data_IF_637917937086
#
_entry.id   IF_637917937086
#
_cell.length_a   1.000
_cell.length_b   1.000
_cell.length_c   1.000
_cell.angle_alpha   90.00
_cell.angle_beta   90.00
_cell.angle_gamma   90.00
#
_symmetry.space_group_name_H-M   'P 1'
#
loop_
_entity.id
_entity.type
_entity.pdbx_description
1 polymer ?
#
# COMPACT_ATOMS: atom_id res chain seq x y z
N UNK A 1 8.74 22.68 -44.77
CA UNK A 1 8.38 22.01 -43.50
C UNK A 1 7.12 21.19 -43.72
N UNK A 2 7.12 19.70 -43.36
CA UNK A 2 5.62 19.47 -43.47
C UNK A 2 5.12 19.60 -42.06
N UNK A 3 4.16 20.03 -41.68
CA UNK A 3 3.40 20.36 -40.10
C UNK A 3 3.75 19.41 -39.74
N UNK A 4 4.13 19.08 -38.41
CA UNK A 4 3.69 17.55 -37.26
C UNK A 4 2.49 17.65 -36.96
N UNK A 5 1.65 16.45 -37.61
CA UNK A 5 0.31 15.86 -37.30
C UNK A 5 0.27 15.64 -36.14
N UNK A 6 -0.05 16.18 -35.27
CA UNK A 6 -0.80 15.62 -33.61
C UNK A 6 -1.23 14.35 -33.46
N UNK A 7 -1.15 13.48 -32.32
CA UNK A 7 -1.11 12.32 -32.47
C UNK A 7 -2.65 12.21 -31.97
N UNK A 8 -3.55 12.96 -32.14
CA UNK A 8 -4.92 13.14 -31.76
C UNK A 8 -5.52 13.23 -33.49
N UNK A 9 -5.15 13.78 -33.85
CA UNK A 9 -5.28 13.86 -35.52
C UNK A 9 -4.83 12.18 -36.45
N UNK A 10 -4.12 12.08 -35.97
CA UNK A 10 -3.20 10.61 -36.45
C UNK A 10 -4.25 9.26 -35.78
N UNK A 11 -4.62 9.67 -34.80
CA UNK A 11 -6.06 8.43 -33.83
C UNK A 11 -7.33 8.80 -34.79
N UNK A 12 -7.86 9.98 -34.84
CA UNK A 12 -8.79 10.26 -36.31
C UNK A 12 -8.68 10.19 -37.60
N UNK A 13 -7.34 10.26 -37.86
CA UNK A 13 -7.64 9.52 -39.37
C UNK A 13 -7.40 8.24 -39.25
N UNK A 14 -7.08 7.40 -38.39
CA UNK A 14 -6.88 5.95 -38.17
C UNK A 14 -8.34 5.17 -37.67
N UNK A 15 -8.90 5.72 -37.07
CA UNK A 15 -10.18 5.15 -36.99
C UNK A 15 -11.55 5.98 -38.11
N UNK A 16 -10.93 7.11 -39.13
CA UNK A 16 -11.71 7.28 -40.41
C UNK A 16 -11.45 5.99 -41.38
N UNK A 17 -10.09 5.51 -41.80
CA UNK A 17 -9.63 4.72 -42.72
C UNK A 17 -9.89 3.13 -42.24
N UNK A 18 -9.82 3.06 -40.53
CA UNK A 18 -10.40 1.34 -40.55
C UNK A 18 -10.94 0.29 -41.22
N UNK A 19 -12.29 0.83 -41.46
CA UNK A 19 -13.54 0.54 -42.25
C UNK A 19 -12.54 -0.18 -43.82
N UNK A 20 -12.39 0.85 -44.43
CA UNK A 20 -11.80 0.68 -45.26
C UNK A 20 -10.90 -0.19 -45.78
N UNK A 21 -9.89 0.16 -44.87
CA UNK A 21 -9.20 -1.32 -44.89
C UNK A 21 -9.37 -2.28 -44.41
N UNK A 22 -10.69 -2.10 -43.41
CA UNK A 22 -11.41 -3.83 -43.05
C UNK A 22 -11.99 -4.89 -44.90
N UNK A 23 -12.62 -3.97 -45.26
CA UNK A 23 -13.57 -4.40 -46.27
C UNK A 23 -12.61 -4.19 -47.62
N UNK A 24 -11.19 -3.59 -47.57
CA UNK A 24 -10.13 -3.84 -48.63
C UNK A 24 -9.31 -5.17 -48.89
N UNK A 25 -9.58 -5.64 -50.49
CA UNK A 25 -8.56 -6.85 -50.76
C UNK A 25 -7.38 -6.40 -50.66
N UNK A 26 -6.15 -7.45 -51.34
CA UNK A 26 -4.93 -7.50 -50.53
C UNK A 26 -4.33 -5.83 -51.32
N UNK A 27 -4.84 -5.94 -52.13
CA UNK A 27 -3.78 -5.20 -53.12
C UNK A 27 -4.30 -3.15 -52.55
N UNK A 28 -5.59 -3.55 -52.50
CA UNK A 28 -5.92 -2.17 -51.70
C UNK A 28 -5.32 -1.80 -50.69
N UNK A 29 -5.46 -2.84 -49.37
CA UNK A 29 -5.21 -3.04 -48.39
C UNK A 29 -3.28 -1.79 -48.12
N UNK A 30 -2.45 -2.81 -48.92
CA UNK A 30 -1.56 -2.20 -49.21
C UNK A 30 -1.48 -0.60 -49.66
N UNK A 31 -2.21 -0.09 -50.62
CA UNK A 31 -1.96 1.43 -50.68
C UNK A 31 -2.36 1.82 -49.40
N UNK A 32 -3.89 1.49 -48.91
CA UNK A 32 -4.15 2.44 -47.68
C UNK A 32 -3.15 2.30 -46.55
N UNK A 33 -2.13 1.50 -46.32
CA UNK A 33 -1.02 1.57 -45.45
C UNK A 33 0.11 2.23 -45.70
N UNK A 34 -0.01 2.29 -47.27
CA UNK A 34 0.90 3.45 -47.62
C UNK A 34 0.52 4.96 -47.76
N UNK A 35 -0.92 5.14 -47.90
CA UNK A 35 -0.98 6.63 -47.57
C UNK A 35 -1.06 6.70 -46.04
N UNK A 36 -1.58 5.98 -45.40
CA UNK A 36 -1.07 6.38 -43.62
C UNK A 36 0.11 6.47 -43.60
N UNK A 37 0.87 5.73 -43.68
CA UNK A 37 2.44 5.78 -43.58
C UNK A 37 3.16 6.96 -44.02
N UNK A 38 2.86 7.66 -45.47
CA UNK A 38 2.71 8.69 -46.04
C UNK A 38 2.31 10.01 -44.91
N UNK A 39 1.53 10.01 -44.92
CA UNK A 39 0.39 11.33 -43.59
C UNK A 39 1.29 11.47 -42.35
N UNK A 40 1.01 10.20 -41.91
CA UNK A 40 1.36 9.90 -40.41
C UNK A 40 2.67 10.12 -40.10
N UNK A 41 3.94 9.58 -41.29
CA UNK A 41 5.17 9.41 -40.88
C UNK A 41 5.37 8.20 -40.02
N UNK A 42 4.38 7.19 -39.76
CA UNK A 42 4.48 6.15 -39.33
C UNK A 42 4.88 4.94 -40.04
N UNK A 43 5.81 4.09 -39.63
CA UNK A 43 6.68 2.78 -39.86
C UNK A 43 5.54 1.84 -40.22
N UNK A 44 5.60 1.31 -41.67
CA UNK A 44 4.20 -0.05 -41.65
C UNK A 44 4.11 -0.77 -41.33
N UNK A 45 4.56 -1.50 -40.19
CA UNK A 45 5.06 -1.90 -38.83
C UNK A 45 3.93 -1.61 -37.56
N UNK A 46 4.03 -0.56 -37.50
CA UNK A 46 3.13 0.54 -36.73
C UNK A 46 1.73 0.75 -37.59
N UNK A 47 1.38 1.35 -38.72
CA UNK A 47 0.38 1.33 -39.40
C UNK A 47 -0.32 -0.05 -38.78
N UNK A 48 -0.04 -1.22 -39.51
CA UNK A 48 -0.42 -2.53 -39.22
C UNK A 48 -0.94 -2.51 -38.12
N UNK A 49 -0.29 -2.67 -37.03
CA UNK A 49 -0.66 -2.16 -35.93
C UNK A 49 -1.66 -1.53 -35.11
N UNK A 50 -2.12 -0.47 -35.43
CA UNK A 50 -2.50 0.64 -35.67
C UNK A 50 -4.13 0.26 -36.12
N UNK A 51 -4.20 -0.44 -37.14
CA UNK A 51 -5.52 -1.13 -37.89
C UNK A 51 -6.15 -2.24 -36.98
N UNK A 52 -4.85 -3.35 -36.68
CA UNK A 52 -5.17 -4.28 -35.91
C UNK A 52 -6.24 -4.21 -34.70
N UNK A 53 -5.02 -3.08 -33.89
CA UNK A 53 -5.44 -2.71 -32.84
C UNK A 53 -6.87 -2.25 -32.62
N UNK A 54 -7.59 -1.43 -33.86
CA UNK A 54 -8.68 -0.79 -34.09
C UNK A 54 -10.41 -1.79 -34.45
N UNK A 55 -9.44 -2.60 -35.34
CA UNK A 55 -10.34 -4.29 -35.72
C UNK A 55 -10.49 -5.23 -33.97
N UNK A 56 -9.44 -4.88 -33.31
CA UNK A 56 -9.22 -5.84 -32.54
C UNK A 56 -10.78 -5.10 -31.12
N UNK A 57 -10.56 -3.89 -31.56
CA UNK A 57 -11.59 -3.18 -30.55
C UNK A 57 -13.19 -3.53 -31.05
N UNK A 58 -13.43 -5.04 -31.00
CA UNK A 58 -14.84 -5.08 -30.83
C UNK A 58 -15.08 -5.27 -29.48
N UNK A 59 -15.92 -5.03 -28.79
CA UNK A 59 -16.17 -4.50 -27.43
C UNK A 59 -16.19 -6.25 -26.83
N UNK A 60 -17.18 -7.28 -27.85
CA UNK A 60 -18.19 -8.32 -27.60
C UNK A 60 -17.14 -9.80 -27.11
N UNK A 61 -15.89 -9.45 -27.44
CA UNK A 61 -14.82 -10.71 -26.61
C UNK A 61 -13.69 -10.81 -25.82
N UNK A 62 -14.02 -9.69 -25.47
CA UNK A 62 -12.95 -9.81 -24.03
C UNK A 62 -13.51 -10.66 -22.71
N UNK A 63 -13.72 -11.83 -23.12
CA UNK A 63 -14.08 -12.93 -21.86
C UNK A 63 -13.36 -12.16 -20.51
N UNK A 64 -14.08 -11.45 -20.00
CA UNK A 64 -13.88 -11.08 -18.12
C UNK A 64 -13.03 -12.14 -17.66
N UNK A 65 -12.08 -12.44 -17.51
CA UNK A 65 -11.78 -13.58 -16.66
C UNK A 65 -12.40 -13.58 -15.47
N UNK A 66 -13.69 -14.72 -14.70
CA UNK A 66 -13.85 -14.54 -13.70
C UNK A 66 -13.50 -14.24 -12.85
N UNK A 67 -13.13 -13.34 -11.75
CA UNK A 67 -12.60 -12.77 -10.62
C UNK A 67 -12.31 -14.36 -9.48
N UNK A 68 -11.05 -14.86 -9.48
CA UNK A 68 -10.44 -15.82 -8.65
C UNK A 68 -11.15 -15.14 -7.30
N UNK A 69 -10.94 -14.32 -6.69
CA UNK A 69 -11.17 -13.85 -5.71
C UNK A 69 -12.90 -13.31 -5.73
N UNK A 70 -14.06 -14.06 -5.18
CA UNK A 70 -15.29 -13.31 -5.36
C UNK A 70 -15.56 -12.03 -4.09
N UNK A 71 -16.41 -12.08 -3.92
CA UNK A 71 -17.03 -10.85 -3.42
C UNK A 71 -16.83 -11.56 -1.66
N UNK A 72 -17.40 -12.57 -2.06
CA UNK A 72 -17.52 -13.96 -0.26
C UNK A 72 -15.93 -13.76 0.05
N UNK A 73 -14.77 -14.12 -0.75
CA UNK A 73 -13.47 -14.14 -0.05
C UNK A 73 -13.25 -12.39 0.20
N UNK A 74 -13.34 -11.54 -0.46
CA UNK A 74 -12.95 -10.33 0.08
C UNK A 74 -13.45 -10.03 1.56
N UNK A 75 -15.03 -9.89 1.61
CA UNK A 75 -15.94 -9.97 3.31
C UNK A 75 -15.22 -11.06 4.07
N UNK A 76 -14.37 -12.12 3.95
CA UNK A 76 -14.08 -12.91 4.72
C UNK A 76 -12.64 -12.52 5.34
N UNK A 77 -11.93 -11.70 3.71
CA UNK A 77 -10.35 -11.07 4.46
C UNK A 77 -10.63 -9.60 5.24
N UNK A 78 -11.82 -9.39 4.89
CA UNK A 78 -12.18 -7.90 6.06
C UNK A 78 -12.60 -8.35 7.05
N UNK A 79 -13.09 -9.26 7.47
CA UNK A 79 -13.86 -9.78 8.91
C UNK A 79 -11.99 -9.96 9.14
N UNK A 80 -11.68 -10.78 8.92
CA UNK A 80 -10.40 -11.62 9.21
C UNK A 80 -9.57 -10.23 9.94
N UNK A 81 -9.13 -9.33 8.70
CA UNK A 81 -8.36 -7.76 8.88
C UNK A 81 -9.24 -7.15 10.05
N UNK A 82 -10.36 -7.01 10.73
CA UNK A 82 -11.01 -6.42 11.95
C UNK A 82 -10.49 -6.94 12.77
N UNK A 83 -10.91 -8.46 12.75
CA UNK A 83 -10.50 -8.96 14.40
C UNK A 83 -8.92 -8.88 14.71
N UNK A 84 -7.82 -8.65 13.75
CA UNK A 84 -6.63 -8.45 13.88
C UNK A 84 -6.10 -7.09 14.11
N UNK A 85 -7.10 -6.48 14.45
CA UNK A 85 -6.13 -4.95 14.79
C UNK A 85 -6.10 -4.05 13.41
N UNK A 86 -6.62 -4.66 12.28
CA UNK A 86 -6.47 -3.96 11.43
C UNK A 86 -5.13 -3.76 10.83
N UNK A 87 -3.92 -4.57 11.13
CA UNK A 87 -2.38 -5.15 10.36
C UNK A 87 -2.28 -5.43 8.96
N UNK A 88 -1.20 -4.79 8.64
CA UNK A 88 -0.40 -5.02 7.45
C UNK A 88 -0.94 -6.58 6.48
N UNK A 89 -1.39 -6.71 5.07
CA UNK A 89 -1.54 -8.01 4.43
C UNK A 89 0.01 -8.99 5.20
N UNK A 90 0.85 -8.76 5.37
CA UNK A 90 2.00 -9.72 5.34
C UNK A 90 1.94 -9.73 6.53
N UNK A 91 1.46 -9.53 7.50
CA UNK A 91 1.06 -9.95 9.57
C UNK A 91 -0.18 -11.08 9.06
N UNK A 92 -1.36 -10.38 9.07
CA UNK A 92 -2.36 -11.05 8.23
C UNK A 92 -2.10 -12.66 7.78
N UNK A 93 -1.55 -12.47 6.50
CA UNK A 93 -1.21 -13.60 5.92
C UNK A 93 -0.92 -15.07 7.16
N UNK A 94 -0.26 -14.37 7.72
CA UNK A 94 0.66 -15.21 8.90
C UNK A 94 -0.63 -15.29 10.20
N UNK A 95 -1.29 -14.57 9.93
CA UNK A 95 -2.45 -15.15 11.25
C UNK A 95 -3.70 -15.57 10.73
N UNK A 96 -4.21 -15.71 9.47
CA UNK A 96 -5.28 -16.19 9.04
C UNK A 96 -5.42 -17.73 9.50
N UNK A 97 -4.24 -18.43 9.16
CA UNK A 97 -4.37 -19.86 9.60
C UNK A 97 -5.09 -20.24 11.09
N UNK A 98 -4.53 -18.84 11.67
CA UNK A 98 -5.34 -19.03 13.52
C UNK A 98 -6.26 -18.64 13.73
N UNK A 99 -6.78 -17.40 12.98
CA UNK A 99 -7.86 -16.74 13.26
C UNK A 99 -9.26 -17.57 12.54
N UNK A 100 -8.66 -18.05 10.94
CA UNK A 100 -9.88 -18.36 10.47
C UNK A 100 -10.77 -19.65 10.93
N UNK A 101 -10.20 -20.46 11.65
CA UNK A 101 -10.99 -22.08 12.78
C UNK A 101 -11.42 -21.06 13.76
N UNK A 102 -11.03 -19.96 14.39
CA UNK A 102 -11.55 -19.45 15.56
C UNK A 102 -13.03 -18.66 15.10
N UNK A 103 -13.11 -18.30 14.07
CA UNK A 103 -14.26 -17.06 13.45
C UNK A 103 -15.34 -18.07 13.04
N UNK A 104 -14.93 -18.63 12.05
CA UNK A 104 -15.49 -20.15 11.68
C UNK A 104 -16.27 -20.84 13.01
N UNK A 105 -15.74 -21.47 14.21
CA UNK A 105 -16.01 -22.03 15.83
C UNK A 105 -17.09 -21.67 16.18
N UNK A 106 -16.81 -20.00 16.15
CA UNK A 106 -17.96 -18.82 16.62
C UNK A 106 -18.81 -18.61 15.91
N UNK A 107 -19.01 -19.16 14.69
CA UNK A 107 -20.20 -18.55 13.67
C UNK A 107 -20.15 -17.19 13.29
N UNK A 108 -18.76 -16.47 13.42
CA UNK A 108 -19.27 -15.20 13.09
C UNK A 108 -18.56 -14.84 11.96
N UNK A 109 -17.78 -16.22 10.53
CA UNK A 109 -17.19 -16.78 9.62
C UNK A 109 -17.88 -18.07 9.29
N UNK A 110 -18.67 -18.38 7.63
CA UNK A 110 -19.23 -19.30 6.88
C UNK A 110 -18.64 -19.72 5.68
N UNK A 111 -17.59 -20.01 5.43
CA UNK A 111 -17.27 -20.48 4.51
C UNK A 111 -17.15 -22.07 3.83
N UNK A 112 -17.59 -22.09 2.40
CA UNK A 112 -16.87 -23.64 2.02
C UNK A 112 -15.77 -23.71 1.22
N UNK A 113 -15.48 -25.41 1.77
CA UNK A 113 -14.02 -25.57 1.93
C UNK A 113 -13.26 -25.21 0.43
N UNK A 114 -13.82 -24.59 -0.61
CA UNK A 114 -13.49 -24.17 -2.16
C UNK A 114 -12.87 -23.08 -1.06
N UNK A 115 -13.99 -21.74 -0.95
CA UNK A 115 -13.90 -20.64 -0.50
C UNK A 115 -12.38 -20.60 0.70
N UNK A 116 -12.39 -21.28 1.54
CA UNK A 116 -11.43 -21.60 2.92
C UNK A 116 -10.18 -21.80 2.01
N UNK A 117 -10.14 -22.59 0.94
CA UNK A 117 -8.55 -22.82 0.41
C UNK A 117 -8.41 -21.38 -0.30
N UNK A 118 -9.21 -20.85 -0.64
CA UNK A 118 -9.01 -19.31 -1.40
C UNK A 118 -8.41 -18.28 -0.07
N UNK A 119 -8.65 -18.64 0.76
CA UNK A 119 -8.62 -17.84 1.92
C UNK A 119 -7.07 -17.65 2.56
N UNK A 120 -7.01 -19.27 2.71
CA UNK A 120 -5.66 -20.05 3.14
C UNK A 120 -4.58 -19.78 2.20
N UNK A 121 -4.82 -19.72 0.86
CA UNK A 121 -4.02 -19.35 0.32
C UNK A 121 -3.41 -18.27 -0.26
N UNK A 122 -4.22 -17.12 -0.19
CA UNK A 122 -4.30 -16.13 -0.96
C UNK A 122 -2.69 -15.33 -0.06
N UNK A 123 -1.92 -14.69 -1.09
CA UNK A 123 -0.73 -14.12 -1.34
C UNK A 123 -1.20 -12.36 -0.69
N UNK A 124 0.02 -12.33 0.66
CA UNK A 124 -0.08 -10.79 1.33
C UNK A 124 -0.39 -9.42 0.18
N UNK A 125 0.16 -9.45 -0.87
CA UNK A 125 0.27 -8.83 -2.34
C UNK A 125 -1.45 -8.71 -2.33
N UNK A 126 -1.62 -9.74 -2.68
CA UNK A 126 -3.70 -9.89 -2.81
C UNK A 126 -4.24 -9.58 -1.69
N UNK A 127 -3.88 -9.66 -0.47
CA UNK A 127 -4.46 -9.00 0.52
C UNK A 127 -4.60 -7.62 0.72
N UNK A 128 -3.68 -7.14 0.38
CA UNK A 128 -3.47 -5.71 0.27
C UNK A 128 -4.24 -5.18 -0.53
N UNK A 129 -3.94 -5.58 -1.83
CA UNK A 129 -5.14 -5.31 -3.33
C UNK A 129 -6.45 -5.38 -3.02
N UNK A 130 -6.84 -6.31 -2.54
CA UNK A 130 -8.68 -6.44 -1.86
C UNK A 130 -9.05 -5.92 -1.07
N UNK A 131 -8.13 -5.41 0.08
CA UNK A 131 -8.67 -4.57 1.09
C UNK A 131 -8.31 -3.11 0.63
N UNK A 132 -7.73 -2.44 -0.31
CA UNK A 132 -7.08 -1.26 -0.41
C UNK A 132 -8.31 -0.21 -0.20
N UNK A 133 -9.62 -0.26 -0.64
CA UNK A 133 -11.01 0.94 -0.88
C UNK A 133 -11.59 0.70 0.69
N UNK A 134 -11.45 -0.25 1.42
CA UNK A 134 -11.42 -1.29 2.94
C UNK A 134 -10.58 -0.62 3.75
N UNK A 135 -9.54 -0.22 3.87
CA UNK A 135 -8.52 -0.04 4.01
C UNK A 135 -8.99 1.90 4.20
N UNK A 136 -8.89 2.16 3.09
CA UNK A 136 -9.09 4.15 2.82
C UNK A 136 -10.28 4.23 3.45
N UNK A 137 -11.44 3.94 3.00
CA UNK A 137 -12.71 4.16 4.35
C UNK A 137 -12.12 4.00 5.56
N UNK A 138 -11.82 2.58 6.12
CA UNK A 138 -10.95 2.92 7.67
C UNK A 138 -10.31 3.72 8.42
N UNK A 139 -9.66 4.74 7.12
CA UNK A 139 -8.74 5.24 7.37
C UNK A 139 -9.46 7.38 7.65
N UNK A 140 -10.91 7.21 6.86
CA UNK A 140 -11.49 8.15 7.21
C UNK A 140 -11.14 8.96 5.29
N UNK A 141 -11.09 7.95 4.53
CA UNK A 141 -11.03 8.61 3.12
C UNK A 141 -9.68 9.36 2.74
N UNK A 142 -8.49 9.31 3.65
CA UNK A 142 -7.04 9.70 3.97
C UNK A 142 -6.14 8.35 3.21
N UNK A 143 -5.55 8.72 2.11
CA UNK A 143 -4.31 7.85 1.70
C UNK A 143 -3.45 8.61 2.28
N UNK A 144 -2.67 7.50 3.30
CA UNK A 144 -1.34 8.17 3.87
C UNK A 144 -0.85 8.46 2.46
N UNK A 145 -0.09 10.11 2.73
CA UNK A 145 0.32 10.34 1.80
C UNK A 145 2.00 10.16 2.00
N UNK A 146 2.30 9.07 0.74
CA UNK A 146 3.54 8.52 0.79
C UNK A 146 4.63 9.56 0.09
N UNK A 147 5.54 9.55 0.91
CA UNK A 147 7.14 10.98 0.70
C UNK A 147 6.88 12.37 1.07
N UNK A 148 6.95 12.58 2.35
CA UNK A 148 7.65 13.06 2.93
C UNK A 148 8.49 13.08 3.88
N UNK A 149 9.64 12.11 4.38
CA UNK A 149 10.70 12.31 4.66
C UNK A 149 10.92 13.96 4.58
N UNK A 150 11.20 14.71 5.40
CA UNK A 150 12.21 15.74 5.40
C UNK A 150 13.67 14.83 5.67
N UNK A 151 14.40 15.52 4.46
CA UNK A 151 15.70 15.75 4.63
C UNK A 151 16.64 15.00 6.24
N UNK A 152 16.22 15.50 7.08
CA UNK A 152 16.45 15.46 8.20
C UNK A 152 16.21 13.86 9.34
N UNK A 153 14.51 13.84 8.60
CA UNK A 153 14.47 12.55 9.21
C UNK A 153 15.24 11.11 7.99
N UNK A 154 15.54 11.72 6.55
CA UNK A 154 16.57 10.32 6.12
C UNK A 154 18.04 10.66 6.57
N UNK A 155 18.35 11.31 7.44
CA UNK A 155 19.58 11.49 7.92
C UNK A 155 19.57 10.54 9.09
N UNK A 156 18.55 10.18 10.13
CA UNK A 156 17.87 9.33 11.13
C UNK A 156 17.79 7.83 10.84
N UNK A 157 19.21 7.41 11.19
CA UNK A 157 18.64 5.98 10.87
C UNK A 157 17.46 5.60 11.55
N UNK A 158 16.51 4.66 10.85
CA UNK A 158 15.48 4.24 11.79
C UNK A 158 15.86 2.66 11.90
N UNK A 159 16.79 2.17 13.32
CA UNK A 159 16.87 0.80 13.46
C UNK A 159 16.07 0.33 13.62
N UNK A 160 15.52 -0.76 13.55
CA UNK A 160 14.50 -2.13 13.40
C UNK A 160 15.26 -3.14 14.20
N UNK A 161 13.75 -4.16 14.70
CA UNK A 161 14.64 -5.10 15.85
C UNK A 161 15.73 -5.86 15.34
N UNK A 162 16.03 -6.12 14.15
CA UNK A 162 17.50 -6.52 13.94
C UNK A 162 18.73 -6.15 13.93
N UNK A 163 18.92 -4.54 13.92
CA UNK A 163 19.10 -3.46 14.45
C UNK A 163 20.48 -3.18 15.16
N UNK A 164 19.89 -3.82 16.39
CA UNK A 164 20.48 -3.62 18.14
C UNK A 164 21.54 -4.12 18.22
N UNK A 165 21.68 -5.44 17.78
CA UNK A 165 23.05 -6.29 18.00
C UNK A 165 22.77 -6.55 19.26
N UNK A 166 21.75 -6.78 20.04
CA UNK A 166 22.17 -7.65 21.24
C UNK A 166 22.55 -6.72 22.25
N UNK A 167 22.24 -5.64 22.45
CA UNK A 167 22.63 -4.89 23.47
C UNK A 167 22.62 -4.69 25.12
N UNK A 168 23.78 -4.91 26.11
CA UNK A 168 23.53 -4.92 27.26
C UNK A 168 22.56 -3.90 27.91
N UNK A 169 22.19 -4.39 29.39
CA UNK A 169 21.35 -3.04 29.76
C UNK A 169 21.80 -2.03 29.96
N UNK A 170 20.84 -1.13 29.52
CA UNK A 170 21.43 0.40 29.73
C UNK A 170 20.79 1.64 28.19
N UNK A 171 20.52 0.87 27.10
CA UNK A 171 20.51 1.37 25.91
C UNK A 171 18.85 1.44 25.68
N UNK A 172 18.40 2.70 26.14
CA UNK A 172 17.07 2.74 25.97
C UNK A 172 16.71 3.34 24.68
N UNK A 173 15.28 3.28 24.33
CA UNK A 173 14.40 3.93 23.25
C UNK A 173 13.53 4.62 23.76
N UNK A 174 13.46 5.76 23.13
CA UNK A 174 12.41 6.90 23.93
C UNK A 174 11.18 6.94 23.01
N UNK A 175 9.98 6.84 23.07
CA UNK A 175 8.83 7.40 22.49
C UNK A 175 7.80 8.13 22.86
N UNK A 176 7.37 9.52 22.41
CA UNK A 176 5.73 9.90 23.04
C UNK A 176 4.45 9.34 22.27
N UNK A 177 3.37 9.45 22.90
CA UNK A 177 2.06 9.32 22.84
C UNK A 177 1.49 10.27 23.03
N UNK A 178 0.84 11.20 21.82
CA UNK A 178 -0.06 12.07 22.37
C UNK A 178 -1.57 11.78 22.76
N UNK A 179 -2.16 12.00 23.36
CA UNK A 179 -3.48 11.72 24.01
C UNK A 179 -4.76 12.70 23.89
N UNK A 180 -4.59 12.94 21.94
CA UNK A 180 -5.74 14.39 21.60
C UNK A 180 -6.66 13.58 20.81
N UNK A 181 -6.86 12.63 20.78
CA UNK A 181 -7.83 11.72 19.95
C UNK A 181 -7.63 11.91 18.54
N UNK A 182 -8.43 12.35 17.77
CA UNK A 182 -8.93 12.13 16.18
C UNK A 182 -8.27 13.91 15.87
N UNK A 183 -7.76 14.65 16.77
CA UNK A 183 -7.46 16.04 16.57
C UNK A 183 -5.89 16.54 17.02
N UNK A 184 -5.52 16.90 16.24
CA UNK A 184 -3.66 17.18 16.01
C UNK A 184 -3.39 18.73 16.76
N UNK A 185 -4.62 19.48 16.99
CA UNK A 185 -4.45 20.71 16.93
C UNK A 185 -4.84 21.26 18.73
N UNK A 186 -4.01 21.55 19.19
CA UNK A 186 -3.87 21.82 20.47
C UNK A 186 -2.81 21.67 21.71
N UNK A 187 -3.06 21.67 22.86
CA UNK A 187 -1.94 21.62 23.60
C UNK A 187 -2.83 20.36 24.10
N UNK A 188 -2.06 18.72 24.15
CA UNK A 188 -2.17 17.92 24.70
C UNK A 188 -1.15 16.97 25.71
N UNK A 189 -1.95 16.19 26.79
CA UNK A 189 -0.94 15.97 27.59
C UNK A 189 -0.87 14.35 26.71
N UNK A 190 1.12 13.93 26.65
CA UNK A 190 1.65 13.16 26.11
C UNK A 190 2.19 12.05 27.03
N UNK A 191 2.32 10.75 27.07
CA UNK A 191 2.54 9.87 27.84
C UNK A 191 4.85 9.98 26.90
N UNK A 192 5.94 9.79 27.98
CA UNK A 192 7.18 9.78 27.49
C UNK A 192 6.96 8.05 28.00
N UNK A 193 7.57 7.49 26.89
CA UNK A 193 8.01 5.88 27.13
C UNK A 193 9.41 6.01 27.15
N UNK A 194 10.41 5.24 27.69
CA UNK A 194 11.53 4.91 27.82
C UNK A 194 11.25 3.33 28.15
N UNK A 195 12.07 2.53 27.04
CA UNK A 195 12.46 1.54 27.55
C UNK A 195 13.59 0.80 26.74
N UNK A 196 14.21 0.13 28.09
CA UNK A 196 14.91 -0.26 27.85
C UNK A 196 15.22 -1.59 27.11
N UNK A 197 16.07 -1.68 25.80
CA UNK A 197 16.51 -2.91 25.01
C UNK A 197 16.29 -4.22 24.78
N UNK A 198 17.46 -4.29 26.53
CA UNK A 198 17.90 -5.60 26.68
C UNK A 198 16.96 -6.66 27.34
N UNK A 199 16.26 -5.85 28.49
CA UNK A 199 15.26 -5.86 29.40
C UNK A 199 14.03 -6.18 29.00
N UNK A 200 13.40 -5.04 28.07
CA UNK A 200 12.35 -4.53 28.16
C UNK A 200 11.53 -3.95 28.98
N UNK A 201 12.18 -3.41 30.26
CA UNK A 201 11.94 -2.51 31.23
C UNK A 201 11.54 -0.98 30.93
N UNK A 202 10.34 -0.93 31.01
CA UNK A 202 9.89 0.25 30.41
C UNK A 202 9.06 1.17 32.09
N UNK A 203 9.79 2.68 31.55
CA UNK A 203 9.15 3.94 32.92
C UNK A 203 8.24 4.58 31.55
N UNK A 204 7.19 5.40 32.02
CA UNK A 204 6.14 6.11 31.62
C UNK A 204 6.10 7.25 32.25
N UNK A 205 6.55 8.94 31.93
CA UNK A 205 6.10 10.10 32.14
C UNK A 205 5.03 10.61 31.61
N UNK A 206 4.14 11.23 32.54
CA UNK A 206 3.08 11.99 32.37
C UNK A 206 3.88 13.56 31.37
N UNK A 207 3.71 14.23 30.60
CA UNK A 207 4.18 15.24 30.10
C UNK A 207 3.00 16.24 29.98
N UNK A 208 2.83 17.19 30.16
CA UNK A 208 1.02 18.19 30.50
C UNK A 208 1.30 18.78 28.72
N UNK A 209 2.74 19.13 28.33
CA UNK A 209 2.30 19.31 26.94
C UNK A 209 3.96 19.39 26.37
N UNK A 210 3.95 18.73 24.90
CA UNK A 210 5.46 18.51 24.64
C UNK A 210 6.27 20.57 24.38
N UNK A 211 6.98 20.03 25.27
CA UNK A 211 8.16 21.51 25.43
C UNK A 211 9.28 20.80 26.06
N UNK A 212 10.29 21.35 25.25
CA UNK A 212 11.82 20.73 25.16
C UNK A 212 12.36 20.57 26.69
N UNK A 213 12.26 21.75 27.92
CA UNK A 213 12.44 21.38 29.01
C UNK A 213 11.62 20.26 29.77
N UNK A 214 10.55 20.36 29.51
CA UNK A 214 9.57 18.80 30.09
C UNK A 214 10.08 17.92 29.40
N UNK A 215 10.36 17.81 28.51
CA UNK A 215 10.96 16.17 27.83
C UNK A 215 12.17 15.90 28.36
N UNK A 216 13.36 17.00 28.43
CA UNK A 216 14.41 16.74 29.12
C UNK A 216 14.36 16.25 30.81
N UNK A 217 13.31 16.90 31.99
CA UNK A 217 13.47 16.68 32.58
C UNK A 217 12.61 14.90 33.16
N UNK A 218 11.55 14.70 32.49
CA UNK A 218 10.65 13.68 32.53
C UNK A 218 11.73 12.85 31.85
N UNK A 219 13.26 12.49 30.47
CA UNK A 219 14.04 11.57 30.55
C UNK A 219 14.99 11.75 32.14
N UNK A 220 15.17 12.47 32.48
CA UNK A 220 16.48 12.36 33.54
C UNK A 220 15.54 11.50 34.92
N UNK A 221 14.16 11.66 35.00
CA UNK A 221 13.37 11.19 36.17
C UNK A 221 13.68 9.94 36.01
N UNK A 222 12.70 9.44 34.62
CA UNK A 222 12.51 8.24 34.01
C UNK A 222 14.05 7.06 34.34
N UNK A 223 15.06 8.15 33.49
CA UNK A 223 16.16 7.65 34.53
C UNK A 223 16.41 7.25 35.66
N UNK A 224 16.59 7.86 36.46
CA UNK A 224 16.29 7.57 37.98
C UNK A 224 15.91 6.34 38.48
N UNK A 225 14.51 6.26 37.66
CA UNK A 225 13.77 4.95 38.07
C UNK A 225 14.15 3.46 37.46
N UNK A 226 14.93 3.79 36.77
CA UNK A 226 15.59 2.53 36.03
C UNK A 226 16.51 1.68 37.15
N UNK A 227 16.63 0.47 37.20
CA UNK A 227 17.27 -0.66 38.22
C UNK A 227 18.52 -0.98 37.91
N UNK A 228 18.97 0.22 37.20
CA UNK A 228 20.20 -0.38 36.13
C UNK A 228 21.06 1.20 37.17
N UNK A 229 22.59 0.24 37.46
CA UNK A 229 23.54 1.32 38.01
C UNK A 229 24.05 2.75 37.58
N UNK A 230 23.94 3.87 37.81
CA UNK A 230 24.64 5.34 37.13
C UNK A 230 25.47 4.82 36.27
N UNK A 231 26.75 4.14 36.08
CA UNK A 231 27.45 3.92 35.09
C UNK A 231 26.91 3.50 33.85
N UNK A 232 25.73 2.88 33.52
CA UNK A 232 25.45 2.00 32.26
C UNK A 232 24.76 2.85 31.55
N UNK A 233 24.18 4.10 31.44
CA UNK A 233 22.87 4.87 30.92
C UNK A 233 23.79 5.67 29.97
N UNK A 234 23.89 5.26 28.65
CA UNK A 234 24.33 5.91 27.49
C UNK A 234 23.25 5.84 26.83
N UNK A 235 23.16 7.41 25.79
CA UNK A 235 22.09 7.42 24.51
C UNK A 235 23.30 7.18 23.60
#
# INVERSE_FOLDING_TARGET
MAGRISMGARRELTAAVVERYRLAGRADKGRILDELCAVTGWHRKHAVRAFASHVAISPEARRQRRPTYSAKIRDALVALWEVSDRICGKRLKVMIPTLLPSLERHGRLKLDQANRALVLGVSAATIDRLLVETKIAAAGGKRRRVGFYSAVRREVPIRTFNDWHDPPPGFCEVDMVAHGGTSVAGSFIQTLTMVDVATGWTECMPLVTREGGLVVRAMERAQSLFPLGHSRRRF
#
